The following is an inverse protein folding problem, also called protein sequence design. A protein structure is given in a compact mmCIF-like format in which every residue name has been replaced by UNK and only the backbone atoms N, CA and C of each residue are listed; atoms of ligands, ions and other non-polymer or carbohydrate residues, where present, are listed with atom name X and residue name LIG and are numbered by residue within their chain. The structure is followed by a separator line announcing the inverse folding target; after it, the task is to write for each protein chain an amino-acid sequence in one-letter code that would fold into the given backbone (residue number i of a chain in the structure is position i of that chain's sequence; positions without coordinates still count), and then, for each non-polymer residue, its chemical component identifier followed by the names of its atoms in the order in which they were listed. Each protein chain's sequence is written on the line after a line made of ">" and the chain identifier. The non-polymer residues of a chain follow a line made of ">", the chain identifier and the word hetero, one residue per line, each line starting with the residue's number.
data_IF_327116507996
#
_entry.id   IF_327116507996
#
_cell.length_a   1.000
_cell.length_b   1.000
_cell.length_c   1.000
_cell.angle_alpha   90.00
_cell.angle_beta   90.00
_cell.angle_gamma   90.00
#
_symmetry.space_group_name_H-M   'P 1'
#
loop_
_entity.id
_entity.type
_entity.pdbx_description
1 polymer ?
#
# COMPACT_ATOMS: atom_id res chain seq x y z
N UNK A 1 21.84 -5.07 -9.86
CA UNK A 1 21.08 -4.95 -8.59
C UNK A 1 21.53 -4.02 -7.48
N UNK A 2 20.46 -3.54 -6.74
CA UNK A 2 21.35 -2.98 -5.74
C UNK A 2 20.32 -3.63 -4.20
N UNK A 3 21.30 -4.11 -2.87
CA UNK A 3 20.69 -4.43 -1.94
C UNK A 3 20.55 -2.95 -1.31
N UNK A 4 18.78 -2.83 -0.50
CA UNK A 4 17.99 -2.14 0.05
C UNK A 4 17.69 -2.18 1.43
N UNK A 5 18.14 -1.42 2.34
CA UNK A 5 17.99 -1.29 3.39
C UNK A 5 16.32 -0.88 3.78
N UNK A 6 15.27 -1.14 4.42
CA UNK A 6 14.21 -0.32 4.56
C UNK A 6 14.04 -0.19 6.19
N UNK A 7 13.90 1.61 6.42
CA UNK A 7 14.05 1.61 8.21
C UNK A 7 12.81 2.33 8.47
N UNK A 8 12.00 2.04 9.48
CA UNK A 8 11.33 2.77 10.26
C UNK A 8 11.64 4.26 10.82
N UNK A 9 11.95 5.77 10.28
CA UNK A 9 12.55 6.26 10.69
C UNK A 9 11.52 7.24 12.02
N UNK A 10 10.51 7.24 11.99
CA UNK A 10 9.02 8.13 12.70
C UNK A 10 8.10 7.52 12.47
N UNK A 11 7.27 7.42 13.68
CA UNK A 11 5.61 6.74 13.92
C UNK A 11 5.36 8.43 14.56
N UNK A 12 4.22 8.93 13.47
CA UNK A 12 3.75 10.15 13.88
C UNK A 12 2.73 10.41 14.62
N UNK A 13 1.89 9.19 14.82
CA UNK A 13 0.82 8.67 15.37
C UNK A 13 1.01 7.49 16.63
N UNK A 14 -0.13 6.77 16.60
CA UNK A 14 -0.59 4.84 17.26
C UNK A 14 -0.27 4.22 15.63
N UNK A 15 0.75 3.20 16.19
CA UNK A 15 0.68 2.21 15.12
C UNK A 15 0.31 1.31 15.48
N UNK A 16 -1.23 0.74 14.75
CA UNK A 16 -1.93 -0.58 14.88
C UNK A 16 -1.38 -1.54 14.65
N UNK A 17 -0.14 -1.97 14.27
CA UNK A 17 0.31 -3.08 13.95
C UNK A 17 0.30 -3.91 15.77
N UNK A 18 0.41 -5.39 15.63
CA UNK A 18 0.95 -5.67 16.92
C UNK A 18 1.69 -6.76 17.07
N UNK A 19 3.37 -6.67 17.35
CA UNK A 19 3.35 -5.64 17.90
C UNK A 19 3.56 -4.10 17.14
N UNK A 20 3.12 -2.70 17.65
CA UNK A 20 3.76 -2.11 16.80
C UNK A 20 4.48 -1.37 16.50
N UNK A 21 4.85 -1.07 14.90
CA UNK A 21 6.46 -1.23 14.34
C UNK A 21 7.03 0.24 15.24
N UNK A 22 8.28 0.01 15.44
CA UNK A 22 9.23 1.77 16.10
C UNK A 22 10.05 1.78 15.22
N UNK A 23 11.04 3.26 15.60
CA UNK A 23 11.67 3.67 15.14
C UNK A 23 13.17 2.55 15.53
N UNK A 24 13.69 2.49 13.95
CA UNK A 24 15.04 1.10 14.16
C UNK A 24 14.61 0.42 13.67
N UNK A 25 13.16 -0.29 13.68
CA UNK A 25 12.53 -1.46 12.89
C UNK A 25 13.39 -1.44 11.75
N UNK A 26 13.60 -2.66 10.55
CA UNK A 26 13.85 -2.52 9.51
C UNK A 26 13.87 -3.87 8.74
N UNK A 27 13.94 -3.67 7.52
CA UNK A 27 14.24 -5.30 6.30
C UNK A 27 15.30 -4.39 5.41
N UNK A 28 15.58 -5.69 5.03
CA UNK A 28 16.38 -5.59 3.85
C UNK A 28 15.42 -6.30 2.75
N UNK A 29 16.18 -5.89 1.40
CA UNK A 29 15.44 -6.26 -0.18
C UNK A 29 16.75 -6.66 -0.80
N UNK A 30 17.12 -7.90 -1.56
CA UNK A 30 18.46 -8.60 -2.15
C UNK A 30 17.75 -9.10 -3.36
N UNK A 31 17.92 -8.66 -4.83
CA UNK A 31 17.19 -9.53 -5.82
C UNK A 31 15.90 -9.62 -5.50
N UNK A 32 14.98 -9.39 -4.87
CA UNK A 32 13.64 -9.48 -4.70
C UNK A 32 13.15 -10.21 -3.86
N UNK A 33 13.90 -10.79 -3.15
CA UNK A 33 14.01 -11.73 -1.76
C UNK A 33 14.22 -10.25 -0.45
N UNK A 34 12.76 -10.34 0.67
CA UNK A 34 12.89 -9.89 1.83
C UNK A 34 13.55 -10.58 2.55
N UNK A 35 14.24 -10.12 3.21
CA UNK A 35 15.18 -10.71 4.37
C UNK A 35 14.85 -9.69 5.88
N UNK A 36 14.16 -10.38 6.80
CA UNK A 36 13.81 -9.36 8.08
C UNK A 36 14.76 -9.98 9.44
N UNK A 37 15.12 -9.18 10.28
CA UNK A 37 16.17 -9.36 11.30
C UNK A 37 15.34 -10.46 11.93
N UNK A 38 16.24 -11.34 12.67
CA UNK A 38 15.80 -12.35 13.72
C UNK A 38 14.77 -11.12 14.59
N UNK A 39 13.32 -12.49 15.39
CA UNK A 39 12.72 -11.52 16.02
C UNK A 39 12.04 -9.98 15.66
N UNK A 40 12.24 -9.76 14.29
CA UNK A 40 11.86 -8.68 13.61
C UNK A 40 10.59 -9.11 13.26
N UNK A 41 9.77 -8.15 12.50
CA UNK A 41 8.55 -8.41 11.68
C UNK A 41 8.20 -7.54 10.73
N UNK A 42 7.49 -7.53 9.62
CA UNK A 42 6.81 -6.25 9.04
C UNK A 42 5.69 -6.05 8.50
N UNK A 43 5.03 -5.15 8.94
CA UNK A 43 3.72 -4.81 8.68
C UNK A 43 3.27 -5.21 7.17
N UNK A 44 2.41 -5.98 6.68
CA UNK A 44 2.17 -6.37 5.24
C UNK A 44 0.93 -4.76 4.77
N UNK A 45 0.65 -3.90 5.49
CA UNK A 45 -0.04 -2.89 5.20
C UNK A 45 1.56 -1.61 4.47
N UNK A 46 2.16 -1.66 5.32
CA UNK A 46 3.70 -0.90 5.50
C UNK A 46 4.39 -1.15 4.02
N UNK A 47 4.47 -2.78 3.57
CA UNK A 47 5.36 -3.64 2.84
C UNK A 47 4.16 -3.23 1.46
N UNK A 48 2.79 -2.82 1.72
CA UNK A 48 2.13 -3.16 -0.29
C UNK A 48 2.39 -1.77 -0.55
N UNK A 49 2.53 -0.49 0.69
CA UNK A 49 2.77 1.26 -0.44
C UNK A 49 4.58 0.87 -0.41
N UNK A 50 5.56 0.32 0.33
CA UNK A 50 6.83 0.24 0.07
C UNK A 50 7.02 -0.36 -1.06
N UNK A 51 6.78 -1.62 -1.84
CA UNK A 51 6.34 -2.20 -3.21
C UNK A 51 6.72 -1.59 -4.12
N UNK A 52 6.01 -0.30 -4.47
CA UNK A 52 6.08 0.70 -5.80
C UNK A 52 7.34 1.18 -5.92
N UNK A 53 7.82 1.52 -4.38
CA UNK A 53 9.26 2.27 -4.39
C UNK A 53 10.37 1.11 -4.65
N UNK A 54 10.64 0.28 -3.66
CA UNK A 54 11.33 -0.84 -3.96
C UNK A 54 12.08 -1.47 -4.84
N UNK A 55 10.99 -1.99 -6.04
CA UNK A 55 11.18 -2.51 -7.22
C UNK A 55 12.22 -1.21 -7.87
N UNK A 56 11.84 -0.15 -8.81
CA UNK A 56 12.34 0.60 -8.92
C UNK A 56 13.98 1.07 -8.39
N UNK A 57 14.15 0.63 -7.05
CA UNK A 57 15.31 1.41 -6.30
C UNK A 57 16.61 0.17 -6.02
N UNK A 58 15.87 -1.59 -6.71
CA UNK A 58 17.06 -2.08 -7.02
C UNK A 58 17.77 -2.21 -8.33
N UNK A 59 17.03 -1.12 -8.95
CA UNK A 59 17.51 -0.66 -10.32
C UNK A 59 18.30 -0.20 -10.62
N UNK A 60 19.30 0.15 -11.69
CA UNK A 60 19.82 1.49 -11.83
C UNK A 60 18.87 2.57 -11.76
N UNK A 61 19.06 3.86 -11.32
CA UNK A 61 18.25 4.98 -11.44
C UNK A 61 19.64 6.11 -12.03
N UNK A 62 18.84 7.34 -13.26
CA UNK A 62 19.45 8.00 -13.60
C UNK A 62 19.82 9.03 -12.54
N UNK A 63 20.74 9.07 -11.59
CA UNK A 63 20.83 10.02 -10.51
C UNK A 63 20.71 11.60 -10.95
N UNK A 64 21.42 11.64 -12.55
CA UNK A 64 21.26 13.41 -12.66
C UNK A 64 20.62 13.88 -13.54
N UNK A 65 19.17 13.40 -13.82
CA UNK A 65 18.68 13.46 -14.86
C UNK A 65 17.32 14.12 -13.88
N UNK A 66 16.82 15.37 -14.63
CA UNK A 66 15.28 15.85 -14.18
C UNK A 66 14.06 14.64 -14.14
N UNK A 67 14.54 13.84 -15.49
CA UNK A 67 13.67 12.88 -15.57
C UNK A 67 13.48 11.61 -15.00
N UNK A 68 14.72 11.30 -14.17
CA UNK A 68 14.13 9.77 -13.33
C UNK A 68 13.76 10.32 -12.19
N UNK A 69 12.64 10.87 -11.36
CA UNK A 69 12.13 10.94 -10.14
C UNK A 69 12.15 10.31 -9.15
N UNK A 70 12.90 8.91 -9.25
CA UNK A 70 12.72 7.88 -8.42
C UNK A 70 14.00 8.09 -7.58
N UNK A 71 14.99 8.77 -8.11
CA UNK A 71 16.53 8.83 -7.13
C UNK A 71 16.05 10.09 -6.24
N UNK A 72 14.81 10.61 -6.31
CA UNK A 72 14.57 11.59 -5.30
C UNK A 72 14.00 10.98 -4.31
N UNK A 73 13.22 9.76 -4.39
CA UNK A 73 12.07 9.05 -3.62
C UNK A 73 12.93 8.41 -2.39
N UNK A 74 13.36 8.96 -1.05
CA UNK A 74 14.14 7.91 0.11
C UNK A 74 12.95 8.02 1.49
N UNK A 75 11.65 8.09 0.89
CA UNK A 75 11.16 7.70 2.25
C UNK A 75 9.58 7.46 1.66
N UNK A 76 8.60 6.12 1.96
CA UNK A 76 7.54 5.94 1.49
C UNK A 76 6.74 6.02 3.25
N UNK A 77 5.54 6.00 3.39
CA UNK A 77 4.54 6.01 4.17
C UNK A 77 3.55 5.39 4.31
N UNK A 78 2.99 4.44 5.39
CA UNK A 78 2.35 3.41 6.00
C UNK A 78 1.03 4.08 5.42
N UNK A 79 -0.13 3.12 5.42
CA UNK A 79 -1.07 3.63 4.62
C UNK A 79 -2.54 4.12 5.57
N UNK A 80 -1.76 3.35 6.79
CA UNK A 80 -2.70 3.62 7.83
C UNK A 80 -2.78 5.22 8.32
N UNK A 81 -4.01 5.92 8.42
CA UNK A 81 -3.77 6.97 9.15
C UNK A 81 -3.58 7.28 10.06
N UNK A 82 -4.03 6.42 11.58
CA UNK A 82 -3.74 6.29 12.60
C UNK A 82 -2.34 6.41 13.30
N UNK A 83 -1.71 5.55 12.41
CA UNK A 83 -0.12 4.93 12.36
C UNK A 83 0.90 6.43 11.88
N UNK A 84 0.52 6.41 10.68
CA UNK A 84 1.62 6.76 9.70
C UNK A 84 3.06 7.06 10.16
N UNK A 85 3.42 5.62 9.86
CA UNK A 85 5.10 5.27 10.04
C UNK A 85 5.56 5.64 8.79
N UNK A 86 6.40 6.28 9.11
CA UNK A 86 7.55 6.35 8.32
C UNK A 86 8.48 5.90 7.94
N UNK A 87 9.01 5.27 6.58
CA UNK A 87 9.91 4.02 6.19
C UNK A 87 10.91 5.06 5.18
N UNK A 88 12.49 4.83 5.48
CA UNK A 88 13.36 5.45 4.79
C UNK A 88 13.73 4.11 4.04
N UNK A 89 14.32 4.48 2.69
CA UNK A 89 14.60 3.21 1.84
C UNK A 89 16.14 3.96 1.26
N UNK A 90 16.96 3.04 1.63
CA UNK A 90 18.18 3.31 1.66
C UNK A 90 19.13 2.02 0.51
N UNK A 91 19.89 2.69 -0.43
CA UNK A 91 20.63 1.53 -1.35
C UNK A 91 21.84 1.33 -0.54
N UNK A 92 22.06 0.00 0.18
CA UNK A 92 23.43 -0.21 0.40
C UNK A 92 24.64 -0.69 -0.51
N UNK A 93 24.42 -1.18 -1.37
CA UNK A 93 25.59 -1.62 -2.30
C UNK A 93 24.79 -2.31 -3.42
N UNK A 94 25.64 -2.43 -4.19
CA UNK A 94 25.55 -3.16 -6.12
C UNK A 94 26.27 -5.00 -5.61
N UNK A 95 24.96 -5.70 -5.69
CA UNK A 95 24.90 -7.44 -5.62
C UNK A 95 24.99 -7.79 -6.26
N UNK A 96 26.24 -8.86 -7.04
CA UNK A 96 26.77 -9.65 -8.23
C UNK A 96 25.40 -10.58 -8.23
N UNK A 97 25.54 -10.83 -9.46
CA UNK A 97 24.58 -11.98 -9.69
C UNK A 97 25.51 -12.82 -9.40
N UNK A 98 25.00 -14.09 -8.43
CA UNK A 98 25.93 -15.57 -8.45
C UNK A 98 25.57 -16.03 -7.20
N UNK A 99 24.60 -15.79 -6.51
CA UNK A 99 24.67 -17.02 -4.98
C UNK A 99 22.92 -16.57 -4.63
N UNK A 100 22.22 -17.60 -5.43
CA UNK A 100 21.18 -17.81 -4.77
C UNK A 100 21.38 -19.27 -4.06
N UNK A 101 21.34 -19.00 -2.53
CA UNK A 101 21.30 -20.03 -1.48
C UNK A 101 19.45 -20.88 -1.61
N UNK A 102 19.72 -22.20 -1.93
CA UNK A 102 19.00 -22.89 -2.12
C UNK A 102 17.92 -23.19 -0.63
N UNK A 103 16.91 -22.93 -0.17
CA UNK A 103 17.06 -23.54 0.80
C UNK A 103 15.12 -22.54 0.84
N UNK A 104 14.17 -23.99 0.66
CA UNK A 104 13.04 -23.82 1.67
C UNK A 104 11.41 -24.01 0.72
N UNK A 105 11.58 -25.58 1.33
CA UNK A 105 10.01 -26.36 0.43
C UNK A 105 8.64 -25.81 1.41
N UNK A 106 7.88 -25.06 0.81
CA UNK A 106 6.83 -25.82 1.27
C UNK A 106 5.45 -24.62 1.77
N UNK A 107 4.68 -24.15 0.29
CA UNK A 107 3.69 -23.84 0.56
C UNK A 107 2.02 -25.09 0.44
N UNK A 108 1.64 -25.43 1.08
CA UNK A 108 0.26 -26.16 0.97
C UNK A 108 -0.18 -25.39 0.69
N UNK A 109 -1.31 -25.73 -0.40
CA UNK A 109 -2.43 -25.43 -1.07
C UNK A 109 -3.96 -25.79 0.00
N UNK A 110 -4.28 -24.71 0.04
CA UNK A 110 -5.55 -23.86 1.32
C UNK A 110 -6.55 -24.38 0.50
N UNK A 111 -7.15 -25.18 0.13
CA UNK A 111 -8.90 -25.00 -0.66
C UNK A 111 -9.50 -24.24 0.24
N UNK A 112 -10.45 -23.82 -1.14
CA UNK A 112 -11.43 -22.73 -0.53
C UNK A 112 -12.62 -22.92 -0.35
N UNK A 113 -12.46 -22.50 1.16
CA UNK A 113 -13.87 -22.84 2.02
C UNK A 113 -14.83 -22.54 1.22
N UNK A 114 -16.68 -22.79 0.58
CA UNK A 114 -17.72 -22.36 -0.09
C UNK A 114 -18.79 -21.83 1.57
N UNK A 115 -18.49 -20.41 0.59
CA UNK A 115 -19.06 -19.24 2.26
C UNK A 115 -20.05 -18.38 1.65
N UNK A 116 -21.38 -18.46 2.18
CA UNK A 116 -22.46 -17.25 2.10
C UNK A 116 -22.30 -16.50 0.68
N UNK A 117 -23.95 -16.94 0.45
CA UNK A 117 -24.52 -16.00 -0.63
C UNK A 117 -25.07 -14.65 -0.34
N UNK A 118 -23.90 -14.23 -0.33
CA UNK A 118 -23.80 -12.51 -0.33
C UNK A 118 -23.35 -11.74 -1.45
N UNK A 119 -24.28 -10.90 -1.94
CA UNK A 119 -24.02 -10.19 -3.41
C UNK A 119 -22.89 -9.38 -2.93
N UNK A 120 -21.95 -9.56 -4.22
CA UNK A 120 -20.97 -8.16 -3.84
C UNK A 120 -21.66 -6.68 -3.52
N UNK A 121 -20.84 -5.65 -3.04
CA UNK A 121 -21.11 -4.48 -2.96
C UNK A 121 -20.56 -3.59 -3.87
N UNK A 122 -20.73 -2.67 -4.61
CA UNK A 122 -20.54 -1.62 -5.27
C UNK A 122 -19.49 -0.54 -4.47
N UNK A 123 -18.19 0.34 -4.56
CA UNK A 123 -17.69 0.81 -4.07
C UNK A 123 -17.37 2.10 -4.41
N UNK A 124 -17.12 3.16 -3.75
CA UNK A 124 -16.65 4.57 -4.70
C UNK A 124 -15.67 5.26 -3.07
N UNK A 125 -14.64 5.31 -3.78
CA UNK A 125 -13.26 5.61 -3.22
C UNK A 125 -12.70 7.20 -3.29
N UNK A 126 -12.84 8.19 -2.39
CA UNK A 126 -13.21 9.63 -2.90
C UNK A 126 -12.22 10.24 -2.17
N UNK A 127 -11.12 10.62 -2.47
CA UNK A 127 -10.62 11.81 -1.66
C UNK A 127 -11.41 12.80 -0.61
N UNK A 128 -11.39 12.38 0.77
CA UNK A 128 -11.90 13.70 1.37
C UNK A 128 -11.19 14.65 2.20
N UNK A 129 -9.69 14.14 1.96
CA UNK A 129 -8.78 15.86 2.96
C UNK A 129 -8.09 15.19 2.06
N UNK A 130 -7.26 16.56 1.75
CA UNK A 130 -5.74 16.88 1.29
C UNK A 130 -4.95 18.20 2.34
N UNK A 131 -4.18 17.15 3.23
CA UNK A 131 -3.38 17.92 4.05
C UNK A 131 -2.31 18.40 4.11
N UNK A 132 -1.72 18.42 2.70
CA UNK A 132 -0.31 19.08 2.20
C UNK A 132 -0.17 19.27 1.01
N UNK A 133 0.55 19.54 -0.30
CA UNK A 133 0.74 19.67 -1.28
C UNK A 133 0.83 18.16 -1.97
N UNK A 134 -0.68 17.42 -2.73
CA UNK A 134 -0.45 16.64 -3.72
C UNK A 134 0.19 17.20 -5.02
N UNK A 135 1.09 16.36 -4.87
CA UNK A 135 2.08 16.50 -6.53
C UNK A 135 0.85 16.53 -7.66
N UNK A 136 -0.14 14.80 -7.51
CA UNK A 136 -1.01 14.62 -8.56
C UNK A 136 -2.14 15.66 -8.37
N UNK A 137 -2.03 16.73 -8.14
CA UNK A 137 -3.39 17.56 -7.88
C UNK A 137 -4.53 17.17 -7.64
N UNK A 138 -4.51 16.37 -6.93
CA UNK A 138 -6.10 15.53 -6.38
C UNK A 138 -6.96 16.64 -5.37
N UNK A 139 -7.96 16.61 -5.49
CA UNK A 139 -8.87 17.46 -4.85
C UNK A 139 -9.79 16.86 -3.75
N UNK A 140 -10.24 16.91 -2.47
CA UNK A 140 -11.25 16.98 -2.10
C UNK A 140 -12.44 16.55 -2.65
N UNK A 141 -13.13 15.29 -3.03
CA UNK A 141 -14.57 14.88 -4.19
C UNK A 141 -14.02 14.18 -5.06
N UNK A 142 -12.54 14.35 -5.66
CA UNK A 142 -12.33 13.32 -6.63
C UNK A 142 -12.69 11.83 -6.38
N UNK A 143 -13.03 11.03 -7.18
CA UNK A 143 -12.98 10.08 -7.00
C UNK A 143 -13.32 8.70 -7.85
N UNK A 144 -13.08 7.55 -7.32
CA UNK A 144 -13.57 6.17 -8.45
C UNK A 144 -14.64 5.37 -8.10
N UNK A 145 -15.69 4.46 -9.03
CA UNK A 145 -16.53 3.68 -8.26
C UNK A 145 -15.73 2.40 -8.64
N UNK A 146 -16.10 1.33 -8.15
CA UNK A 146 -15.64 0.36 -8.27
C UNK A 146 -17.05 -1.35 -8.18
N UNK A 147 -16.82 -1.35 -9.44
CA UNK A 147 -18.25 -2.06 -9.67
C UNK A 147 -17.92 -3.74 -10.09
N UNK A 148 -18.27 -4.70 -9.72
CA UNK A 148 -18.10 -6.24 -10.33
C UNK A 148 -16.32 -6.09 -10.53
N UNK A 149 -15.09 -5.82 -9.92
CA UNK A 149 -13.93 -5.74 -9.98
C UNK A 149 -13.62 -4.63 -11.24
N UNK A 150 -14.32 -3.91 -11.98
CA UNK A 150 -14.26 -2.78 -12.79
C UNK A 150 -14.01 -1.72 -12.14
N UNK A 151 -13.32 -0.65 -12.62
CA UNK A 151 -12.78 0.55 -12.02
C UNK A 151 -13.22 1.70 -12.74
N UNK A 152 -14.16 2.81 -12.42
CA UNK A 152 -14.89 3.78 -13.18
C UNK A 152 -13.84 5.40 -12.58
N UNK A 153 -13.46 6.00 -13.49
CA UNK A 153 -13.08 7.46 -13.26
C UNK A 153 -14.31 8.25 -13.85
N UNK A 154 -14.72 9.15 -13.46
CA UNK A 154 -15.72 10.08 -13.83
C UNK A 154 -15.10 10.73 -15.14
N UNK A 155 -15.78 10.81 -16.25
CA UNK A 155 -14.97 11.98 -17.46
C UNK A 155 -14.21 13.04 -17.22
N UNK A 156 -13.21 13.07 -18.07
CA UNK A 156 -12.24 14.57 -17.51
C UNK A 156 -11.72 15.23 -16.49
N UNK A 157 -11.71 13.66 -15.47
CA UNK A 157 -11.11 12.99 -14.33
C UNK A 157 -10.07 12.26 -13.91
N UNK A 158 -9.21 12.87 -13.11
CA UNK A 158 -8.12 11.62 -12.73
C UNK A 158 -8.32 10.97 -11.29
N UNK A 159 -7.03 9.54 -11.11
CA UNK A 159 -7.36 9.36 -10.18
C UNK A 159 -5.95 8.99 -9.48
N UNK A 160 -5.15 9.72 -8.64
CA UNK A 160 -3.89 9.05 -8.67
C UNK A 160 -3.57 7.90 -8.32
N UNK A 161 -2.49 7.21 -9.08
CA UNK A 161 -1.79 5.61 -8.86
C UNK A 161 -1.84 5.23 -7.41
N UNK A 162 -0.68 6.14 -6.58
CA UNK A 162 -0.52 6.09 -5.62
C UNK A 162 -1.57 5.57 -4.50
N UNK A 163 -2.90 7.07 -4.57
CA UNK A 163 -3.49 6.76 -3.92
C UNK A 163 -4.60 5.68 -3.60
N UNK A 164 -5.13 5.31 -4.76
CA UNK A 164 -5.52 4.22 -5.90
C UNK A 164 -5.07 2.73 -5.24
N UNK A 165 -3.38 3.06 -5.12
CA UNK A 165 -2.35 1.74 -4.44
C UNK A 165 -3.15 1.91 -2.98
N UNK A 166 -2.78 2.88 -2.48
CA UNK A 166 -2.99 2.34 -1.00
C UNK A 166 -4.50 1.73 -0.67
N UNK A 167 -5.80 2.08 -1.39
CA UNK A 167 -6.54 1.50 -1.26
C UNK A 167 -6.77 0.05 -1.68
N UNK A 168 -6.20 -0.37 -3.07
CA UNK A 168 -6.39 -1.91 -3.89
C UNK A 168 -6.39 -2.62 -2.53
N UNK A 169 -5.66 -2.97 -1.66
CA UNK A 169 -5.75 -4.39 -0.52
C UNK A 169 -7.06 -4.75 -0.33
N UNK A 170 -7.75 -3.53 0.69
CA UNK A 170 -9.11 -3.26 1.62
C UNK A 170 -10.45 -3.31 0.34
N UNK A 171 -10.15 -3.25 -1.32
CA UNK A 171 -11.09 -3.35 -1.81
C UNK A 171 -11.93 -4.60 -2.55
N UNK A 172 -11.52 -5.44 -2.63
CA UNK A 172 -12.12 -6.91 -2.28
C UNK A 172 -12.47 -7.29 -1.34
N UNK A 173 -12.05 -7.07 -0.20
CA UNK A 173 -12.60 -7.27 0.96
C UNK A 173 -13.49 -6.72 0.78
N UNK A 174 -14.23 -5.51 1.10
CA UNK A 174 -14.56 -4.80 1.74
C UNK A 174 -15.96 -4.67 0.55
N UNK A 175 -15.99 -5.32 -1.09
CA UNK A 175 -16.82 -5.39 -1.48
C UNK A 175 -17.67 -6.94 -1.43
N UNK A 176 -17.63 -7.51 0.19
CA UNK A 176 -17.82 -8.69 0.00
C UNK A 176 -18.80 -8.50 1.51
N UNK A 177 -19.59 -9.36 2.05
CA UNK A 177 -20.15 -9.55 3.20
C UNK A 177 -19.06 -9.67 4.42
N UNK A 178 -19.39 -8.09 5.52
CA UNK A 178 -18.57 -8.60 6.61
C UNK A 178 -19.39 -8.56 7.94
N UNK A 179 -18.84 -9.57 8.54
CA UNK A 179 -18.94 -9.93 9.95
C UNK A 179 -19.37 -9.21 10.81
N UNK A 180 -19.99 -9.37 11.54
CA UNK A 180 -20.30 -8.50 13.27
C UNK A 180 -19.16 -8.33 13.80
N UNK A 181 -17.92 -7.31 14.21
CA UNK A 181 -16.75 -6.90 14.58
C UNK A 181 -15.79 -7.59 13.73
N UNK A 182 -15.98 -7.48 12.54
CA UNK A 182 -15.00 -7.34 11.34
C UNK A 182 -14.53 -6.03 11.09
N UNK A 183 -13.31 -5.75 11.52
CA UNK A 183 -12.80 -4.30 11.78
C UNK A 183 -12.59 -3.28 10.46
N UNK A 184 -12.72 -4.22 9.17
CA UNK A 184 -12.95 -3.45 8.11
C UNK A 184 -14.36 -2.95 7.99
N UNK A 185 -15.84 -3.29 8.76
CA UNK A 185 -16.27 -2.49 9.01
C UNK A 185 -16.33 -1.25 9.51
N UNK A 186 -15.45 -0.72 10.27
CA UNK A 186 -15.04 0.70 10.66
C UNK A 186 -14.05 1.32 10.33
N UNK A 187 -13.11 0.70 9.63
CA UNK A 187 -11.75 1.18 9.19
C UNK A 187 -12.18 1.35 7.52
N UNK A 188 -12.56 2.51 7.20
CA UNK A 188 -12.71 3.28 6.02
C UNK A 188 -11.71 3.97 5.11
N UNK A 189 -10.82 4.30 5.78
CA UNK A 189 -9.72 5.52 5.33
C UNK A 189 -8.31 5.01 5.36
N UNK A 190 -8.05 5.17 4.08
CA UNK A 190 -6.22 5.07 3.85
C UNK A 190 -5.30 6.37 3.44
N UNK A 191 -4.46 6.61 3.62
CA UNK A 191 -3.84 7.33 3.42
C UNK A 191 -2.82 7.37 2.44
N UNK A 192 -2.36 8.30 1.53
CA UNK A 192 -1.57 8.27 0.69
C UNK A 192 -0.44 7.85 0.85
N UNK A 193 0.63 6.96 0.23
CA UNK A 193 1.58 7.02 0.47
C UNK A 193 2.70 7.89 0.86
N UNK A 194 2.63 9.44 -0.30
CA UNK A 194 3.19 10.28 -0.13
C UNK A 194 2.97 11.22 0.97
N UNK A 195 4.21 10.92 1.77
CA UNK A 195 3.57 11.98 3.24
C UNK A 195 4.14 13.48 3.18
N UNK A 196 4.26 14.12 1.44
CA UNK A 196 4.32 15.75 1.00
C UNK A 196 2.77 15.72 0.98
N UNK A 197 2.14 14.95 0.40
CA UNK A 197 0.64 15.28 -0.19
C UNK A 197 -0.66 15.14 0.89
N UNK A 198 -0.21 14.24 2.04
CA UNK A 198 -1.02 13.08 3.24
C UNK A 198 -2.45 13.19 2.90
N UNK A 199 -2.91 13.02 1.51
CA UNK A 199 -4.20 13.05 0.65
C UNK A 199 -4.97 11.52 1.69
N UNK A 200 -5.53 11.86 2.11
CA UNK A 200 -6.70 11.10 3.03
C UNK A 200 -7.88 10.12 1.75
N UNK A 201 -8.17 8.98 1.89
CA UNK A 201 -8.71 8.36 0.66
C UNK A 201 -10.13 7.95 1.72
N UNK A 202 -11.23 8.27 1.52
CA UNK A 202 -11.90 7.35 2.00
C UNK A 202 -12.94 6.17 1.25
N UNK A 203 -13.24 5.05 1.65
CA UNK A 203 -13.81 3.95 0.98
C UNK A 203 -15.56 3.65 1.25
N UNK A 204 -16.51 3.71 0.78
CA UNK A 204 -17.84 3.54 0.86
C UNK A 204 -18.92 2.69 0.02
N UNK A 205 -19.04 1.78 0.59
CA UNK A 205 -20.15 1.00 0.30
C UNK A 205 -21.41 1.74 0.16
N UNK A 206 -21.83 1.43 -1.64
CA UNK A 206 -22.80 2.42 -2.25
C UNK A 206 -23.64 1.84 -3.07
N UNK A 207 -24.48 0.23 -2.54
CA UNK A 207 -25.39 -0.44 -3.01
C UNK A 207 -24.71 -2.06 -3.65
N UNK A 208 -25.80 -2.40 -3.71
CA UNK A 208 -25.23 -4.01 -4.36
C UNK A 208 -25.20 -4.21 -5.63
N UNK A 209 -24.01 -5.25 -6.76
CA UNK A 209 -23.97 -5.39 -7.46
C UNK A 209 -25.30 -6.41 -8.28
N UNK A 210 -26.36 -5.63 -9.02
CA UNK A 210 -26.98 -6.10 -9.62
C UNK A 210 -28.84 -5.78 -9.47
N UNK A 211 -28.59 -4.29 -8.43
CA UNK A 211 -30.14 -3.89 -8.31
C UNK A 211 -30.47 -2.55 -8.69
N UNK A 212 -30.53 -2.52 -10.59
CA UNK A 212 -30.56 -1.82 -11.40
C UNK A 212 -30.66 -2.61 -12.52
N UNK A 213 -31.34 -2.58 -13.23
CA UNK A 213 -32.02 -2.91 -14.30
C UNK A 213 -32.38 -1.35 -15.33
#
# INVERSE_FOLDING_TARGET
>A
MYELKVTVTKVLGECTANPPMKPGDYFTVRDGDIRIPQGGYICLWALQNLLPVITPKEREILEDKDEDWMWRVHHAQCPDPKGRVIFKIERMGKVEKGAREQGGKGAEDIEGGEGAEGRLRNLRVVVEEVRGKCTSGMRPGDHFILRSGRLYIPAHRHFCLYALHAALPLLPAKQRPLEDGDWLKEDNHVICPDPTGNVIVRIERIGEIGGER
#
